data_IF_352430145800
#
_entry.id   IF_352430145800
#
_cell.length_a   1.000
_cell.length_b   1.000
_cell.length_c   1.000
_cell.angle_alpha   90.00
_cell.angle_beta   90.00
_cell.angle_gamma   90.00
#
_symmetry.space_group_name_H-M   'P 1'
#
loop_
_entity.id
_entity.type
_entity.pdbx_description
1 polymer ?
#
# COMPACT_ATOMS: atom_id res chain seq x y z
N UNK A 1 -33.14 -5.16 -24.50
CA UNK A 1 -32.87 -4.68 -23.21
C UNK A 1 -31.46 -4.36 -22.98
N UNK A 2 -31.27 -3.05 -22.33
CA UNK A 2 -30.17 -2.26 -22.26
C UNK A 2 -29.58 -2.36 -20.60
N UNK A 3 -28.06 -2.32 -20.51
CA UNK A 3 -27.88 -2.39 -19.45
C UNK A 3 -27.68 -0.78 -19.09
N UNK A 4 -27.93 -0.19 -17.37
CA UNK A 4 -27.95 1.43 -17.38
C UNK A 4 -26.29 1.58 -17.12
N UNK A 5 -26.22 2.56 -17.78
CA UNK A 5 -25.13 3.14 -18.49
C UNK A 5 -24.12 3.68 -16.90
N UNK A 6 -23.30 3.50 -16.67
CA UNK A 6 -22.06 3.69 -15.65
C UNK A 6 -22.14 5.38 -15.67
N UNK A 7 -22.01 6.03 -15.06
CA UNK A 7 -21.82 7.53 -14.36
C UNK A 7 -20.45 7.20 -13.97
N UNK A 8 -19.96 6.84 -13.19
CA UNK A 8 -18.50 6.96 -12.51
C UNK A 8 -18.19 5.88 -11.49
N UNK A 9 -16.99 6.32 -10.44
CA UNK A 9 -16.76 5.72 -10.10
C UNK A 9 -16.54 6.47 -8.59
N UNK A 10 -16.86 5.73 -7.51
CA UNK A 10 -16.57 6.36 -5.69
C UNK A 10 -15.71 5.67 -4.76
N UNK A 11 -15.18 5.93 -4.28
CA UNK A 11 -14.57 5.64 -3.09
C UNK A 11 -14.67 5.73 -1.76
N UNK A 12 -15.16 4.30 -1.17
CA UNK A 12 -15.42 4.41 0.47
C UNK A 12 -14.24 4.00 0.71
N UNK A 13 -13.92 5.26 2.10
CA UNK A 13 -12.61 4.91 2.42
C UNK A 13 -13.20 5.29 4.35
N UNK A 14 -12.07 4.90 4.83
CA UNK A 14 -12.66 4.71 6.66
C UNK A 14 -11.41 4.44 7.18
N UNK A 15 -11.25 4.63 8.93
CA UNK A 15 -10.10 4.03 9.60
C UNK A 15 -10.18 2.60 9.59
N UNK A 16 -9.31 2.10 10.10
CA UNK A 16 -9.58 0.18 9.73
C UNK A 16 -10.49 0.24 11.35
N UNK A 17 -10.09 1.16 12.20
CA UNK A 17 -10.69 1.04 13.52
C UNK A 17 -11.94 0.99 13.92
N UNK A 18 -12.43 1.56 12.62
CA UNK A 18 -14.20 2.29 12.75
C UNK A 18 -14.80 1.09 11.58
N UNK A 19 -16.35 1.48 11.73
CA UNK A 19 -16.52 1.32 11.27
C UNK A 19 -17.40 1.25 9.73
N UNK A 20 -17.68 0.56 8.67
CA UNK A 20 -18.01 1.22 7.43
C UNK A 20 -19.29 1.99 7.24
N UNK A 21 -20.12 2.04 8.27
CA UNK A 21 -20.81 3.68 8.82
C UNK A 21 -20.12 4.95 8.78
N UNK A 22 -19.10 4.55 9.55
CA UNK A 22 -18.07 6.11 8.73
C UNK A 22 -17.34 6.28 7.84
N UNK A 23 -17.45 5.75 6.77
CA UNK A 23 -16.93 6.41 5.05
C UNK A 23 -17.35 7.36 4.85
N UNK A 24 -16.16 8.04 4.90
CA UNK A 24 -15.95 9.00 3.75
C UNK A 24 -16.01 8.47 2.47
N UNK A 25 -16.38 9.45 1.71
CA UNK A 25 -16.92 9.18 0.12
C UNK A 25 -16.50 9.96 -0.68
N UNK A 26 -15.31 9.72 -1.54
CA UNK A 26 -14.81 10.78 -2.84
C UNK A 26 -15.15 10.05 -4.00
N UNK A 27 -15.90 10.76 -4.87
CA UNK A 27 -15.85 10.76 -5.74
C UNK A 27 -15.07 11.04 -7.27
N UNK A 28 -14.61 10.21 -8.77
CA UNK A 28 -14.19 10.51 -9.37
C UNK A 28 -14.17 10.16 -10.79
N UNK A 29 -15.27 10.15 -11.18
CA UNK A 29 -16.09 10.41 -12.15
C UNK A 29 -15.75 9.31 -13.08
N UNK A 30 -15.28 9.52 -14.53
CA UNK A 30 -14.94 8.26 -15.41
C UNK A 30 -13.47 7.70 -15.28
N UNK A 31 -12.60 9.16 -14.37
CA UNK A 31 -10.97 8.98 -14.66
C UNK A 31 -10.51 7.56 -14.00
N UNK A 32 -9.67 7.15 -14.37
CA UNK A 32 -8.52 5.94 -13.73
C UNK A 32 -7.78 6.47 -12.82
N UNK A 33 -7.58 7.84 -12.32
CA UNK A 33 -6.95 7.93 -11.35
C UNK A 33 -7.92 9.04 -10.36
N UNK A 34 -7.61 9.19 -8.99
CA UNK A 34 -7.85 10.21 -8.39
C UNK A 34 -7.31 10.29 -6.90
N UNK A 35 -7.79 11.35 -6.57
CA UNK A 35 -7.31 11.78 -4.87
C UNK A 35 -7.51 11.66 -3.71
N UNK A 36 -7.64 11.08 -2.90
CA UNK A 36 -8.31 11.36 -1.78
C UNK A 36 -7.86 11.85 -1.13
N UNK A 37 -9.20 12.81 -0.28
CA UNK A 37 -8.11 14.32 0.58
C UNK A 37 -8.56 13.83 2.13
N UNK A 38 -7.71 14.16 3.02
CA UNK A 38 -7.92 14.36 4.66
C UNK A 38 -7.85 12.82 5.47
N UNK A 39 -6.99 12.50 4.43
CA UNK A 39 -5.78 11.22 4.99
C UNK A 39 -4.97 11.59 5.98
N UNK A 40 -5.01 11.30 7.42
CA UNK A 40 -4.31 11.36 8.38
C UNK A 40 -2.48 10.54 8.86
N UNK A 41 -1.74 10.82 8.75
CA UNK A 41 -0.31 10.54 9.14
C UNK A 41 -0.52 9.40 10.10
N UNK A 42 0.21 7.68 10.16
CA UNK A 42 -0.04 7.16 11.55
C UNK A 42 -1.13 6.34 10.86
N UNK A 43 -2.22 6.63 10.65
CA UNK A 43 -3.50 6.04 10.46
C UNK A 43 -3.36 5.28 9.07
N UNK A 44 -3.88 3.81 9.24
CA UNK A 44 -4.21 2.86 8.49
C UNK A 44 -5.91 2.74 8.21
N UNK A 45 -6.14 2.62 6.73
CA UNK A 45 -7.81 3.20 5.88
C UNK A 45 -7.93 1.78 5.42
N UNK A 46 -9.20 1.64 5.45
CA UNK A 46 -9.77 0.73 4.55
C UNK A 46 -10.23 1.45 3.44
N UNK A 47 -10.20 0.22 2.28
CA UNK A 47 -10.75 1.67 0.96
C UNK A 47 -11.32 0.24 0.12
N UNK A 48 -12.91 1.04 -0.40
CA UNK A 48 -13.62 0.20 -1.60
C UNK A 48 -13.90 1.17 -2.43
N UNK A 49 -13.63 0.54 -3.64
CA UNK A 49 -14.20 1.16 -4.76
C UNK A 49 -15.88 0.66 -5.45
N UNK A 50 -15.90 1.13 -6.24
CA UNK A 50 -17.62 0.75 -6.97
C UNK A 50 -17.98 1.99 -7.74
N UNK A 51 -18.80 0.99 -8.65
CA UNK A 51 -19.19 2.19 -9.96
C UNK A 51 -20.35 2.38 -9.27
N UNK A 52 -21.05 3.55 -9.69
CA UNK A 52 -22.47 4.05 -9.47
C UNK A 52 -23.27 4.53 -11.13
N UNK A 53 -24.34 4.58 -11.25
CA UNK A 53 -25.46 4.52 -11.84
C UNK A 53 -26.96 5.57 -11.27
N UNK A 54 -27.56 5.42 -12.54
CA UNK A 54 -28.75 6.21 -12.05
C UNK A 54 -29.60 5.59 -10.82
N UNK A 55 -29.57 4.33 -11.55
CA UNK A 55 -29.67 2.47 -10.74
C UNK A 55 -29.32 2.78 -9.19
N UNK A 56 -28.27 2.79 -8.90
CA UNK A 56 -27.72 3.49 -7.69
C UNK A 56 -26.15 2.76 -7.96
N UNK A 57 -25.88 2.28 -6.54
CA UNK A 57 -24.34 1.84 -5.73
C UNK A 57 -24.48 0.43 -6.37
N UNK A 58 -23.10 0.20 -7.52
CA UNK A 58 -22.79 -1.00 -7.56
C UNK A 58 -22.38 -1.56 -6.47
N UNK A 59 -21.64 -3.03 -6.97
CA UNK A 59 -20.72 -4.15 -5.90
C UNK A 59 -19.37 -3.48 -5.51
N UNK A 60 -19.70 -3.17 -4.55
CA UNK A 60 -18.10 -2.98 -3.69
C UNK A 60 -16.91 -3.61 -3.93
N UNK A 61 -15.65 -3.58 -3.87
CA UNK A 61 -14.61 -4.46 -4.66
C UNK A 61 -14.30 -5.02 -3.07
N UNK A 62 -13.04 -5.48 -3.15
CA UNK A 62 -12.81 -6.38 -2.10
C UNK A 62 -11.68 -5.02 -1.14
N UNK A 63 -11.60 -4.97 -0.01
CA UNK A 63 -10.89 -4.49 0.70
C UNK A 63 -9.08 -4.32 0.55
N UNK A 64 -8.91 -2.75 0.42
CA UNK A 64 -7.83 -2.66 0.42
C UNK A 64 -7.21 -1.69 1.09
N UNK A 65 -6.50 -1.92 1.72
CA UNK A 65 -5.42 -1.28 3.24
C UNK A 65 -4.40 -0.40 2.78
N UNK A 66 -4.32 1.04 3.12
CA UNK A 66 -3.64 1.69 2.64
C UNK A 66 -3.35 3.07 4.08
N UNK A 67 -2.22 3.54 3.94
CA UNK A 67 -1.43 4.87 4.65
C UNK A 67 -1.07 5.95 3.86
N UNK A 68 -0.60 6.77 4.03
CA UNK A 68 0.18 7.92 3.35
C UNK A 68 1.27 7.64 3.02
N UNK A 69 1.81 6.57 3.79
CA UNK A 69 3.19 6.10 3.55
C UNK A 69 2.84 4.80 2.55
N UNK A 70 2.03 5.02 1.99
CA UNK A 70 1.58 3.66 0.49
C UNK A 70 0.64 2.66 0.79
N UNK A 71 0.87 1.73 0.25
CA UNK A 71 -0.06 0.44 0.20
C UNK A 71 0.57 -0.42 1.66
N UNK A 72 -0.73 -1.12 2.11
CA UNK A 72 -0.61 -2.19 3.09
C UNK A 72 -0.97 -3.32 2.61
N UNK A 73 0.09 -4.25 2.44
CA UNK A 73 -0.28 -5.79 2.30
C UNK A 73 -1.00 -6.21 3.60
N UNK A 74 -1.91 -7.33 3.49
CA UNK A 74 -2.02 -7.85 5.01
C UNK A 74 -2.58 -9.05 4.25
N UNK A 75 -2.23 -9.98 5.06
CA UNK A 75 -2.29 -11.35 4.36
C UNK A 75 -3.60 -11.84 5.68
N UNK A 76 -4.77 -12.19 4.99
CA UNK A 76 -6.11 -12.47 5.77
C UNK A 76 -5.85 -13.74 6.96
N UNK A 77 -5.20 -14.90 6.48
CA UNK A 77 -5.00 -15.99 7.19
C UNK A 77 -4.12 -15.54 8.54
N UNK A 78 -3.03 -15.50 8.43
CA UNK A 78 -1.69 -14.62 9.50
C UNK A 78 -2.30 -13.51 10.04
N UNK A 79 -3.04 -12.54 9.63
CA UNK A 79 -3.34 -11.44 9.96
C UNK A 79 -2.16 -10.43 10.08
N UNK A 80 -0.37 -10.73 9.84
CA UNK A 80 0.34 -10.37 9.61
C UNK A 80 0.08 -9.00 8.25
N UNK A 81 0.87 -7.70 8.97
CA UNK A 81 1.22 -6.70 8.08
C UNK A 81 2.45 -6.65 7.34
N UNK A 82 2.93 -7.27 6.14
CA UNK A 82 3.76 -7.49 5.00
C UNK A 82 4.19 -5.99 4.52
N UNK A 83 4.88 -5.51 5.68
CA UNK A 83 5.57 -4.11 6.00
C UNK A 83 6.77 -4.37 4.92
N UNK A 84 6.82 -3.78 3.68
CA UNK A 84 8.06 -3.45 3.28
C UNK A 84 8.92 -2.50 3.61
N UNK A 85 9.17 -1.76 4.67
CA UNK A 85 9.92 -0.83 5.17
C UNK A 85 11.10 -1.12 4.57
N UNK A 86 11.28 0.42 3.88
CA UNK A 86 12.95 0.87 2.42
C UNK A 86 13.87 0.65 3.46
N UNK A 87 13.71 0.83 5.06
CA UNK A 87 14.89 0.88 5.72
C UNK A 87 15.67 -0.90 5.87
N UNK A 88 15.31 -1.73 5.52
CA UNK A 88 15.74 -3.12 5.35
C UNK A 88 16.47 -2.77 3.86
N UNK A 89 16.23 -2.12 3.05
CA UNK A 89 17.68 -1.81 1.35
C UNK A 89 18.07 -1.13 2.27
N UNK A 90 18.62 -0.14 2.69
CA UNK A 90 19.88 0.19 3.26
C UNK A 90 20.64 -0.58 4.27
N UNK A 91 19.78 -1.11 4.85
CA UNK A 91 20.48 -2.64 5.72
C UNK A 91 21.44 -3.55 5.27
N UNK A 92 20.92 -4.30 4.26
CA UNK A 92 21.69 -5.21 3.36
C UNK A 92 22.56 -4.62 2.49
N UNK A 93 22.64 -3.09 2.08
CA UNK A 93 23.79 -2.71 1.58
C UNK A 93 25.33 -2.59 2.19
N UNK A 94 24.77 -1.82 3.47
CA UNK A 94 26.00 -1.51 4.14
C UNK A 94 26.58 -3.23 4.86
N UNK A 95 25.70 -3.96 5.00
CA UNK A 95 26.03 -5.59 5.39
C UNK A 95 26.96 -5.95 4.37
N UNK A 96 26.91 -5.83 2.74
CA UNK A 96 27.54 -6.25 1.88
C UNK A 96 28.36 -5.44 2.02
N UNK A 97 28.89 -4.35 1.62
CA UNK A 97 29.91 -2.95 1.68
C UNK A 97 31.29 -3.87 3.01
N UNK A 98 30.81 -3.71 4.02
CA UNK A 98 31.10 -4.61 5.10
C UNK A 98 31.95 -5.62 5.04
N UNK A 99 31.11 -6.84 4.91
CA UNK A 99 31.83 -8.02 4.23
C UNK A 99 32.72 -8.11 3.17
N UNK A 100 32.59 -7.51 2.07
CA UNK A 100 33.69 -7.01 1.42
C UNK A 100 34.85 -6.46 1.18
N UNK A 101 34.78 -5.27 1.78
CA UNK A 101 36.09 -4.73 2.93
C UNK A 101 37.06 -5.47 3.80
N UNK A 102 36.07 -6.27 4.49
CA UNK A 102 36.92 -7.41 5.52
C UNK A 102 37.91 -8.79 4.27
N UNK A 103 36.88 -8.73 3.93
CA UNK A 103 37.72 -9.98 2.62
C UNK A 103 38.57 -9.26 2.02
N UNK A 104 38.50 -8.31 1.10
CA UNK A 104 39.92 -7.58 1.17
C UNK A 104 40.60 -6.93 1.99
N UNK A 105 40.52 -6.88 3.25
CA UNK A 105 42.18 -6.73 4.23
C UNK A 105 42.35 -8.00 4.38
N UNK A 106 41.66 -8.78 4.49
CA UNK A 106 43.04 -10.18 4.70
C UNK A 106 43.02 -11.15 3.69
N UNK A 107 42.64 -10.87 2.30
CA UNK A 107 43.43 -11.37 1.44
C UNK A 107 44.64 -10.54 1.23
N UNK A 108 44.49 -8.95 1.61
CA UNK A 108 45.60 -8.74 1.49
C UNK A 108 47.27 -8.75 2.57
N UNK A 109 46.26 -8.81 3.86
CA UNK A 109 47.55 -9.55 4.81
C UNK A 109 48.27 -10.59 4.56
N UNK A 110 47.25 -11.81 3.73
CA UNK A 110 47.66 -13.12 3.40
C UNK A 110 48.67 -12.71 2.25
N UNK A 111 48.98 -11.94 1.32
CA UNK A 111 49.28 -11.84 0.39
C UNK A 111 50.90 -10.90 1.18
N UNK A 112 50.98 -10.04 1.72
CA UNK A 112 51.95 -9.67 2.44
C UNK A 112 52.77 -10.48 3.84
N UNK A 113 52.46 -11.60 3.65
CA UNK A 113 53.12 -12.94 4.31
C UNK A 113 53.65 -14.04 3.50
N UNK A 114 53.83 -14.17 2.24
CA UNK A 114 54.21 -15.04 1.33
C UNK A 114 55.23 -14.23 0.44
#
# INVERSE_FOLDING_TARGET
>A
WGEEPLIGYKAWWWDVREDIRTAKISYFGKTSTGVVHGVHRNVIYKLRMMGYSIGGDGKKSQDVFFTLGGLVMYDPVTTDIMNSAPLTQLMSLLLVVLTSAITCTLLNQVCETI
#
